data_IF_619899335648
#
_entry.id   IF_619899335648
#
_cell.length_a   1.000
_cell.length_b   1.000
_cell.length_c   1.000
_cell.angle_alpha   90.00
_cell.angle_beta   90.00
_cell.angle_gamma   90.00
#
_symmetry.space_group_name_H-M   'P 1'
#
loop_
_entity.id
_entity.type
_entity.pdbx_description
1 polymer ?
#
# COMPACT_ATOMS: atom_id res chain seq x y z
N UNK A 1 -3.29 -0.83 12.24
CA UNK A 1 -4.26 0.04 11.84
C UNK A 1 -5.11 -0.90 11.67
N UNK A 2 -6.23 -1.77 12.51
CA UNK A 2 -7.04 -2.68 12.12
C UNK A 2 -8.02 -2.20 10.56
N UNK A 3 -8.68 -3.18 10.57
CA UNK A 3 -9.07 -2.88 9.08
C UNK A 3 -10.84 -2.56 9.41
N UNK A 4 -10.97 -2.39 10.30
CA UNK A 4 -12.63 -1.79 10.91
C UNK A 4 -12.28 -0.31 11.14
N UNK A 5 -10.64 -0.01 11.46
CA UNK A 5 -10.46 1.52 11.96
C UNK A 5 -9.52 1.94 10.61
N UNK A 6 -9.25 1.40 9.66
CA UNK A 6 -9.56 1.75 8.37
C UNK A 6 -10.54 2.31 7.53
N UNK A 7 -11.96 1.83 7.96
CA UNK A 7 -13.37 2.09 7.06
C UNK A 7 -13.54 3.22 7.94
N UNK A 8 -13.69 3.09 9.36
CA UNK A 8 -14.25 4.46 9.94
C UNK A 8 -13.39 5.36 9.51
N UNK A 9 -12.01 5.52 9.67
CA UNK A 9 -11.27 6.74 9.69
C UNK A 9 -11.50 7.19 7.85
N UNK A 10 -11.92 6.46 6.96
CA UNK A 10 -12.45 6.81 5.64
C UNK A 10 -13.17 7.01 5.45
N UNK A 11 -14.44 6.15 6.28
CA UNK A 11 -15.87 6.77 6.34
C UNK A 11 -15.97 8.47 7.10
N UNK A 12 -15.76 8.70 8.46
CA UNK A 12 -15.76 10.12 8.72
C UNK A 12 -14.83 11.13 8.06
N UNK A 13 -14.29 10.76 7.13
CA UNK A 13 -13.35 11.90 5.91
C UNK A 13 -14.61 11.63 4.68
N UNK A 14 -14.97 11.33 4.34
CA UNK A 14 -15.96 11.25 2.94
C UNK A 14 -16.93 11.99 4.05
N UNK A 15 -17.25 11.48 5.19
CA UNK A 15 -18.87 12.45 5.30
C UNK A 15 -18.09 13.81 5.58
N UNK A 16 -17.04 14.22 6.16
CA UNK A 16 -16.59 15.49 6.32
C UNK A 16 -16.75 16.13 4.90
N UNK A 17 -16.28 15.64 3.73
CA UNK A 17 -16.08 16.07 2.73
C UNK A 17 -17.65 16.53 2.10
N UNK A 18 -18.22 15.64 2.22
CA UNK A 18 -19.44 15.69 1.90
C UNK A 18 -20.34 17.18 2.41
N UNK A 19 -20.48 16.91 4.00
CA UNK A 19 -20.72 18.04 4.76
C UNK A 19 -19.78 19.38 4.78
N UNK A 20 -18.73 19.50 4.03
CA UNK A 20 -18.17 20.50 3.63
C UNK A 20 -18.62 20.95 2.22
N UNK A 21 -18.90 20.64 1.11
CA UNK A 21 -19.05 20.53 0.22
C UNK A 21 -20.65 21.22 -0.23
N UNK A 22 -21.40 20.45 1.35
CA UNK A 22 -22.63 21.06 1.71
C UNK A 22 -22.97 22.26 1.77
N UNK A 23 -22.04 22.76 2.46
CA UNK A 23 -22.12 24.51 3.20
C UNK A 23 -21.07 25.37 2.13
N UNK A 24 -20.59 24.33 1.15
CA UNK A 24 -20.17 25.43 0.58
C UNK A 24 -21.46 26.17 -0.44
N UNK A 25 -21.83 24.98 -1.14
CA UNK A 25 -22.87 24.83 -1.43
C UNK A 25 -23.96 25.83 -1.23
N UNK A 26 -25.01 25.93 0.28
CA UNK A 26 -25.20 26.83 1.12
C UNK A 26 -25.07 27.89 0.72
N UNK A 27 -23.86 28.47 1.56
CA UNK A 27 -23.06 29.73 1.50
C UNK A 27 -22.85 30.43 0.22
N UNK A 28 -22.74 29.70 -0.81
CA UNK A 28 -23.13 30.45 -1.87
C UNK A 28 -24.16 30.68 -2.66
N UNK A 29 -25.83 29.98 -2.54
CA UNK A 29 -26.86 30.34 -2.52
C UNK A 29 -26.63 31.59 -1.67
N UNK A 30 -26.63 31.28 -0.21
CA UNK A 30 -27.06 33.00 0.82
C UNK A 30 -26.49 34.05 -0.08
N UNK A 31 -24.83 33.77 -0.17
CA UNK A 31 -24.73 35.42 -0.95
C UNK A 31 -24.81 35.74 -2.18
N UNK A 32 -25.66 34.76 -3.24
CA UNK A 32 -26.22 35.78 -4.34
C UNK A 32 -27.46 36.57 -4.54
N UNK A 33 -28.22 36.04 -3.31
CA UNK A 33 -29.38 37.14 -2.91
C UNK A 33 -30.17 37.01 -4.41
N UNK A 34 -30.17 35.88 -4.65
CA UNK A 34 -31.52 35.09 -5.65
C UNK A 34 -30.87 35.22 -7.19
N UNK A 35 -29.57 36.15 -7.72
CA UNK A 35 -29.22 35.93 -9.07
C UNK A 35 -28.37 34.36 -8.71
N UNK A 36 -28.75 33.56 -8.53
CA UNK A 36 -28.45 32.00 -8.39
C UNK A 36 -28.19 31.24 -9.66
N UNK A 37 -27.28 31.08 -10.09
CA UNK A 37 -26.80 29.84 -11.23
C UNK A 37 -27.04 28.53 -10.83
N UNK A 38 -28.07 27.67 -10.69
CA UNK A 38 -28.32 26.78 -10.16
C UNK A 38 -28.33 25.21 -10.47
N UNK A 39 -27.46 25.31 -11.85
CA UNK A 39 -26.53 24.38 -12.46
C UNK A 39 -25.63 23.75 -11.68
N UNK A 40 -24.43 24.56 -11.19
CA UNK A 40 -23.48 24.14 -10.20
C UNK A 40 -23.94 24.06 -8.94
N UNK A 41 -25.15 24.75 -8.42
CA UNK A 41 -25.60 24.15 -7.06
C UNK A 41 -25.74 23.27 -6.73
N UNK A 42 -26.83 22.40 -7.92
CA UNK A 42 -27.20 21.39 -7.90
C UNK A 42 -25.85 20.05 -8.06
N UNK A 43 -25.24 20.54 -8.96
CA UNK A 43 -24.07 19.84 -9.00
C UNK A 43 -23.08 19.73 -7.60
N UNK A 44 -22.95 20.94 -6.75
CA UNK A 44 -22.39 20.03 -5.61
C UNK A 44 -23.22 20.03 -4.47
N UNK A 45 -24.41 19.71 -4.61
CA UNK A 45 -25.72 19.13 -3.43
C UNK A 45 -25.41 17.75 -4.15
N UNK A 46 -25.05 17.37 -5.30
CA UNK A 46 -24.98 15.82 -5.81
C UNK A 46 -24.23 15.16 -5.32
N UNK A 47 -22.41 16.21 -5.57
CA UNK A 47 -21.77 15.45 -4.80
C UNK A 47 -21.39 15.75 -3.41
N UNK A 48 -21.88 16.26 -3.00
CA UNK A 48 -22.15 16.34 -1.34
C UNK A 48 -22.77 15.09 -1.01
N UNK A 49 -24.25 14.77 -1.13
CA UNK A 49 -25.02 13.23 -1.28
C UNK A 49 -24.16 11.98 -1.73
N UNK A 50 -23.48 11.97 -2.79
CA UNK A 50 -22.22 11.19 -3.44
C UNK A 50 -21.41 10.69 -1.68
N UNK A 51 -20.70 11.88 -1.75
CA UNK A 51 -19.63 11.45 -0.69
C UNK A 51 -19.79 11.25 0.53
N UNK A 52 -21.24 11.67 0.88
CA UNK A 52 -21.96 11.23 2.26
C UNK A 52 -22.14 9.79 2.36
N UNK A 53 -22.94 9.58 0.99
CA UNK A 53 -23.34 7.88 0.83
C UNK A 53 -22.22 7.02 1.21
N UNK A 54 -21.17 7.27 0.63
CA UNK A 54 -19.68 6.52 0.40
C UNK A 54 -19.25 6.65 1.79
N UNK A 55 -19.41 7.80 2.51
CA UNK A 55 -18.95 7.54 4.08
C UNK A 55 -19.77 6.99 4.95
N UNK A 56 -20.87 7.02 4.67
CA UNK A 56 -21.76 6.44 5.70
C UNK A 56 -22.04 4.89 5.65
N UNK A 57 -21.87 4.01 4.47
CA UNK A 57 -21.45 3.15 4.45
C UNK A 57 -19.94 2.11 3.95
N UNK A 58 -18.81 3.26 4.17
CA UNK A 58 -17.50 2.65 5.12
C UNK A 58 -17.86 2.86 6.35
N UNK A 59 -18.32 3.62 7.40
CA UNK A 59 -18.89 3.53 8.14
C UNK A 59 -19.86 2.17 8.58
N UNK A 60 -20.33 1.64 8.80
CA UNK A 60 -21.37 0.79 8.51
C UNK A 60 -20.59 -0.46 8.26
N UNK A 61 -20.06 -0.67 7.11
CA UNK A 61 -18.40 -1.74 6.90
C UNK A 61 -17.95 -1.90 7.45
N UNK A 62 -17.25 -0.42 8.62
CA UNK A 62 -16.51 -0.97 9.35
C UNK A 62 -17.13 -1.64 10.73
N UNK A 63 -18.16 -1.06 11.14
CA UNK A 63 -18.80 -1.70 12.64
C UNK A 63 -19.26 -2.85 12.52
N UNK A 64 -19.78 -3.75 10.99
CA UNK A 64 -19.46 -4.82 10.91
C UNK A 64 -18.32 -5.46 11.08
N UNK A 65 -17.50 -5.59 10.32
CA UNK A 65 -15.83 -5.88 10.46
C UNK A 65 -15.96 -6.26 11.73
N UNK A 66 -15.75 -4.64 12.65
CA UNK A 66 -15.29 -4.83 14.24
C UNK A 66 -15.99 -6.07 14.64
N UNK A 67 -17.79 -6.13 14.41
CA UNK A 67 -18.12 -7.39 15.47
C UNK A 67 -17.98 -8.69 15.14
N UNK A 68 -17.32 -9.01 14.10
CA UNK A 68 -16.73 -10.30 12.86
C UNK A 68 -15.69 -10.58 13.22
N UNK A 69 -13.99 -9.81 13.39
CA UNK A 69 -13.04 -10.23 13.46
C UNK A 69 -12.83 -11.55 14.46
N UNK A 70 -12.23 -12.41 13.64
CA UNK A 70 -11.77 -13.54 14.28
C UNK A 70 -10.82 -13.23 14.52
N UNK A 71 -10.27 -13.59 16.09
CA UNK A 71 -8.92 -13.56 17.13
C UNK A 71 -8.70 -14.64 16.48
N UNK A 72 -7.25 -14.57 15.74
CA UNK A 72 -6.31 -15.89 15.77
C UNK A 72 -4.76 -15.35 16.04
N UNK A 73 -4.18 -16.78 16.55
CA UNK A 73 -2.52 -15.72 17.16
C UNK A 73 -1.57 -15.82 15.91
N UNK A 74 -2.11 -15.84 14.50
CA UNK A 74 -1.33 -16.23 13.53
C UNK A 74 0.45 -15.08 13.59
N UNK A 75 1.37 -15.39 13.46
CA UNK A 75 2.43 -14.08 13.03
C UNK A 75 2.47 -13.62 11.32
N UNK A 76 3.42 -12.85 11.84
CA UNK A 76 3.76 -12.72 10.10
C UNK A 76 4.89 -13.78 9.40
N UNK A 77 4.78 -14.41 10.44
CA UNK A 77 6.32 -15.62 9.63
C UNK A 77 4.85 -16.71 9.09
N UNK A 78 3.94 -16.96 9.69
CA UNK A 78 3.15 -18.26 9.72
C UNK A 78 2.38 -17.94 8.15
N UNK A 79 2.38 -16.47 7.79
CA UNK A 79 1.13 -16.45 6.49
C UNK A 79 2.38 -16.03 5.36
N UNK A 80 1.38 -17.17 4.13
CA UNK A 80 1.95 -17.05 3.20
C UNK A 80 1.37 -15.95 2.21
N UNK A 81 -0.41 -15.83 2.55
CA UNK A 81 -1.18 -15.05 1.98
C UNK A 81 -1.09 -13.15 2.56
N UNK A 82 -1.40 -12.19 1.51
CA UNK A 82 -1.69 -11.28 2.16
C UNK A 82 -2.43 -10.59 1.28
N UNK A 83 -3.11 -10.07 2.02
CA UNK A 83 -3.73 -8.60 1.24
C UNK A 83 -3.42 -6.77 1.30
N UNK A 84 -3.00 -6.38 0.61
CA UNK A 84 -2.03 -5.32 0.14
C UNK A 84 -3.10 -3.91 0.47
N UNK A 85 -3.35 -2.96 1.12
CA UNK A 85 -4.01 -1.85 1.45
C UNK A 85 -3.23 -0.63 1.28
N UNK A 86 -3.36 0.32 0.62
CA UNK A 86 -2.91 2.39 1.17
C UNK A 86 -3.55 2.46 2.52
N UNK A 87 -2.82 2.55 3.71
CA UNK A 87 -2.97 3.37 4.82
C UNK A 87 -3.73 4.93 4.64
N UNK A 88 -4.67 5.60 4.92
CA UNK A 88 -4.48 6.51 5.22
C UNK A 88 -3.35 7.50 5.77
N UNK A 89 -2.63 8.00 5.48
CA UNK A 89 -1.72 8.68 6.47
C UNK A 89 -0.46 9.53 5.11
N UNK A 90 0.01 10.30 6.01
CA UNK A 90 0.89 11.44 5.06
C UNK A 90 2.09 10.61 4.92
N UNK A 91 2.33 9.57 5.72
CA UNK A 91 3.91 9.12 5.34
C UNK A 91 3.03 7.83 4.60
N UNK A 92 3.93 7.59 3.93
CA UNK A 92 3.07 6.47 2.98
C UNK A 92 2.91 4.67 3.98
N UNK A 93 2.02 4.12 4.30
CA UNK A 93 2.26 3.23 4.91
C UNK A 93 1.15 1.87 4.45
N UNK A 94 1.58 1.19 3.41
CA UNK A 94 0.86 0.34 2.77
C UNK A 94 0.73 -1.15 4.01
N UNK A 95 -0.36 -1.50 4.00
CA UNK A 95 -0.75 -2.21 5.57
C UNK A 95 -0.48 -4.08 4.66
N UNK A 96 -0.63 -4.94 5.02
CA UNK A 96 -0.42 -6.25 4.98
C UNK A 96 -1.56 -6.91 5.95
N UNK A 97 -2.86 -7.60 5.26
CA UNK A 97 -3.62 -7.94 5.73
C UNK A 97 -3.82 -9.43 5.90
N UNK A 98 -4.09 -9.92 6.55
CA UNK A 98 -4.37 -11.54 5.83
C UNK A 98 -5.34 -11.42 5.87
N UNK A 99 -6.05 -12.61 4.61
CA UNK A 99 -7.51 -12.99 3.89
C UNK A 99 -8.61 -12.52 4.43
N UNK A 100 -8.48 -12.78 6.38
CA UNK A 100 -9.15 -12.80 7.22
C UNK A 100 -9.60 -11.18 7.98
N UNK A 101 -8.84 -10.53 6.85
CA UNK A 101 -8.93 -8.63 7.49
C UNK A 101 -8.17 -8.44 8.67
N UNK A 102 -7.34 -9.02 9.64
CA UNK A 102 -6.12 -9.24 10.78
C UNK A 102 -5.29 -8.43 10.09
N UNK A 103 -4.92 -7.28 10.42
CA UNK A 103 -3.35 -6.74 10.34
C UNK A 103 -2.56 -7.18 10.81
N UNK A 104 -1.11 -7.35 10.04
CA UNK A 104 -0.10 -8.12 9.99
C UNK A 104 1.01 -7.42 10.48
N UNK A 105 1.25 -6.54 9.36
CA UNK A 105 2.49 -5.61 9.34
C UNK A 105 1.79 -4.93 8.66
N UNK A 106 3.05 -3.35 8.51
CA UNK A 106 2.72 -2.58 8.20
C UNK A 106 4.21 -1.21 7.71
N UNK A 107 4.27 -0.81 6.19
CA UNK A 107 5.53 0.03 6.27
C UNK A 107 5.47 1.28 7.14
N UNK A 108 6.55 1.60 7.44
CA UNK A 108 6.54 2.77 8.31
C UNK A 108 7.52 3.61 8.18
N UNK A 109 7.75 4.74 8.05
CA UNK A 109 9.11 6.24 7.52
C UNK A 109 9.87 5.89 9.10
N UNK A 110 10.59 5.95 9.25
CA UNK A 110 11.84 5.38 10.15
C UNK A 110 12.32 7.00 10.42
N UNK A 111 12.60 7.63 8.85
CA UNK A 111 13.30 8.96 9.15
C UNK A 111 13.69 9.84 10.38
N UNK A 112 15.18 10.25 10.50
CA UNK A 112 15.46 11.05 11.25
C UNK A 112 15.47 11.04 12.83
N UNK A 113 15.72 10.00 13.82
CA UNK A 113 16.05 9.98 14.95
C UNK A 113 17.13 9.44 15.07
N UNK A 114 18.08 8.87 14.45
CA UNK A 114 19.54 8.30 14.42
C UNK A 114 20.41 8.82 13.81
N UNK A 115 21.67 9.38 14.16
CA UNK A 115 22.32 10.65 13.73
C UNK A 115 23.71 10.26 12.66
N UNK A 116 23.31 8.81 12.51
CA UNK A 116 23.87 7.99 11.15
C UNK A 116 23.13 7.78 9.58
N UNK A 117 22.28 8.12 9.83
CA UNK A 117 20.89 8.55 8.56
C UNK A 117 20.31 9.38 8.23
N UNK A 118 21.35 10.56 8.48
CA UNK A 118 20.77 11.81 8.48
C UNK A 118 20.80 11.87 6.84
N UNK A 119 19.79 11.98 5.51
CA UNK A 119 19.45 12.66 4.57
C UNK A 119 19.09 11.14 3.34
N UNK A 120 18.71 10.18 4.36
CA UNK A 120 17.91 9.03 3.81
C UNK A 120 16.63 8.48 3.83
N UNK A 121 15.66 8.26 2.98
CA UNK A 121 14.29 7.73 3.54
C UNK A 121 14.51 6.33 3.90
N UNK A 122 14.58 5.87 5.07
CA UNK A 122 14.55 4.69 5.81
C UNK A 122 13.01 4.03 6.11
N UNK A 123 12.45 3.09 5.58
CA UNK A 123 11.30 2.77 5.78
C UNK A 123 11.19 1.06 6.61
N UNK A 124 10.22 0.84 8.15
CA UNK A 124 10.83 -0.32 8.35
C UNK A 124 9.59 -1.11 8.18
N UNK A 125 9.45 -2.40 8.25
CA UNK A 125 8.27 -2.96 8.31
C UNK A 125 7.58 -3.49 9.51
N UNK A 126 6.90 -2.70 10.12
CA UNK A 126 6.22 -2.69 11.47
C UNK A 126 5.35 -3.97 11.68
N UNK A 127 5.69 -4.92 12.40
CA UNK A 127 4.56 -5.99 13.00
C UNK A 127 3.28 -5.10 13.60
N UNK A 128 2.35 -6.01 13.82
CA UNK A 128 1.02 -6.08 14.67
C UNK A 128 1.16 -5.18 15.60
N UNK A 129 2.28 -6.02 16.88
CA UNK A 129 3.09 -5.88 18.37
C UNK A 129 3.77 -4.70 18.64
N UNK A 130 3.78 -3.68 17.03
CA UNK A 130 5.02 -2.73 17.13
C UNK A 130 6.62 -3.19 17.02
N UNK A 131 6.38 -4.77 16.27
CA UNK A 131 7.91 -5.04 16.58
C UNK A 131 8.79 -4.48 14.79
N UNK A 132 9.98 -4.27 14.34
CA UNK A 132 10.20 -3.85 13.80
C UNK A 132 11.13 -4.83 12.90
N UNK A 133 10.54 -5.60 11.32
CA UNK A 133 10.70 -7.12 11.06
C UNK A 133 11.69 -6.19 10.13
N UNK A 134 11.76 -5.58 9.64
CA UNK A 134 12.77 -5.32 8.13
C UNK A 134 13.46 -3.59 8.49
N UNK A 135 14.22 -3.61 7.75
CA UNK A 135 14.05 -1.93 7.25
C UNK A 135 14.39 -2.02 5.90
N UNK A 136 14.22 -0.74 5.38
CA UNK A 136 14.33 -0.52 3.68
C UNK A 136 15.16 0.74 3.72
N UNK A 137 16.07 0.51 2.67
CA UNK A 137 16.69 1.93 2.19
C UNK A 137 16.64 2.34 1.40
N UNK A 138 16.46 3.90 0.29
CA UNK A 138 16.56 4.26 -0.86
C UNK A 138 18.21 4.56 -1.33
N UNK A 139 18.90 4.60 -1.70
CA UNK A 139 19.74 5.56 -2.65
C UNK A 139 21.30 4.92 -1.97
N UNK A 140 21.37 3.64 -2.03
CA UNK A 140 22.22 3.29 -1.16
C UNK A 140 23.85 3.08 -2.02
N UNK A 141 24.52 4.29 -2.07
CA UNK A 141 26.02 3.69 -3.53
C UNK A 141 25.04 3.34 -4.54
N UNK A 142 25.57 1.84 -4.92
CA UNK A 142 25.52 1.24 -6.29
C UNK A 142 23.91 0.96 -6.48
N UNK A 143 22.98 1.06 -5.84
CA UNK A 143 22.19 0.30 -5.52
C UNK A 143 20.65 1.47 -5.27
N UNK A 144 19.56 1.38 -5.96
CA UNK A 144 18.36 2.19 -5.67
C UNK A 144 17.47 1.76 -4.35
N UNK A 145 17.25 0.32 -4.00
CA UNK A 145 16.92 -0.08 -3.21
C UNK A 145 17.80 -1.16 -1.90
N UNK A 146 18.17 -1.21 -0.66
CA UNK A 146 18.99 -2.15 0.03
C UNK A 146 18.17 -2.63 1.09
N UNK A 147 17.62 -3.73 1.37
CA UNK A 147 16.83 -4.47 2.23
C UNK A 147 17.46 -5.06 3.71
N UNK A 148 17.26 -4.86 4.63
CA UNK A 148 17.32 -5.55 5.66
C UNK A 148 16.73 -6.31 6.58
N UNK A 149 17.48 -7.34 7.58
CA UNK A 149 16.66 -7.89 8.72
C UNK A 149 16.46 -6.82 10.00
N UNK A 150 15.58 -7.15 10.78
CA UNK A 150 15.42 -6.33 12.45
C UNK A 150 16.89 -6.47 13.02
N UNK A 151 17.84 -6.95 12.66
CA UNK A 151 19.31 -6.80 13.05
C UNK A 151 20.30 -5.73 12.10
N UNK A 152 19.58 -5.23 11.40
CA UNK A 152 20.07 -4.75 9.99
C UNK A 152 21.27 -5.31 9.28
N UNK A 153 21.13 -6.75 8.99
CA UNK A 153 22.13 -7.31 8.47
C UNK A 153 20.81 -7.36 6.91
N UNK A 154 22.16 -7.06 5.65
CA UNK A 154 22.05 -7.09 4.60
C UNK A 154 20.97 -8.67 4.12
N UNK A 155 19.77 -7.92 3.54
CA UNK A 155 19.40 -9.89 3.29
C UNK A 155 19.79 -9.28 1.85
N UNK A 156 19.13 -8.72 0.77
CA UNK A 156 19.44 -8.23 -0.55
C UNK A 156 19.24 -6.85 -1.09
N UNK A 157 19.85 -6.72 -2.21
CA UNK A 157 19.55 -5.21 -2.74
C UNK A 157 18.68 -5.09 -4.59
N UNK A 158 18.21 -3.86 -4.55
CA UNK A 158 17.33 -4.11 -5.79
C UNK A 158 18.70 -2.38 -6.42
N UNK A 159 18.87 -2.89 -7.82
CA UNK A 159 19.45 -2.27 -8.77
C UNK A 159 18.44 -1.91 -10.03
N UNK A 160 18.09 -0.74 -10.39
CA UNK A 160 16.87 -0.17 -11.37
C UNK A 160 17.70 -0.07 -13.03
N UNK A 161 17.29 -0.98 -13.70
CA UNK A 161 17.87 -0.70 -15.04
C UNK A 161 17.40 0.57 -15.35
N UNK A 162 17.53 1.86 -15.98
CA UNK A 162 16.72 2.31 -16.30
C UNK A 162 16.90 2.19 -17.43
N UNK A 163 15.92 1.59 -18.38
CA UNK A 163 15.77 2.03 -19.78
C UNK A 163 14.91 2.68 -19.87
N UNK A 164 14.80 4.13 -20.74
CA UNK A 164 13.61 4.57 -21.32
C UNK A 164 12.58 3.93 -22.11
N UNK A 165 11.54 3.67 -20.90
CA UNK A 165 10.55 3.34 -21.84
C UNK A 165 9.08 3.45 -20.98
N UNK A 166 8.36 4.05 -21.12
CA UNK A 166 7.05 4.31 -20.79
C UNK A 166 6.57 3.04 -20.22
N UNK A 167 5.66 3.02 -18.94
CA UNK A 167 4.98 2.09 -18.49
C UNK A 167 5.30 1.09 -17.48
N UNK A 168 6.76 0.87 -17.37
CA UNK A 168 7.18 -0.52 -16.68
C UNK A 168 8.30 -0.14 -15.67
N UNK A 169 8.84 -0.78 -14.61
CA UNK A 169 9.79 -1.02 -13.64
C UNK A 169 10.70 -1.97 -14.09
N UNK A 170 11.73 -2.07 -14.91
CA UNK A 170 12.94 -2.91 -14.72
C UNK A 170 14.20 -2.76 -13.64
N UNK A 171 14.58 -3.94 -13.15
CA UNK A 171 16.04 -3.91 -12.51
C UNK A 171 16.91 -5.51 -12.33
N UNK A 172 17.58 -5.84 -11.45
CA UNK A 172 18.72 -6.34 -10.95
C UNK A 172 18.13 -6.69 -9.56
N UNK A 173 17.71 -8.05 -8.89
CA UNK A 173 17.22 -8.62 -7.87
C UNK A 173 18.82 -9.25 -7.31
N UNK A 174 19.48 -8.88 -6.42
CA UNK A 174 21.11 -9.23 -6.16
C UNK A 174 20.83 -9.60 -3.93
N UNK A 175 21.81 -10.52 -4.26
CA UNK A 175 21.93 -11.38 -2.61
C UNK A 175 22.74 -9.92 -1.60
N UNK A 176 22.82 -10.67 -0.62
CA UNK A 176 23.82 -10.01 0.17
C UNK A 176 25.04 -10.03 0.26
N UNK A 177 25.83 -10.71 -1.24
CA UNK A 177 27.00 -10.97 -1.61
C UNK A 177 26.87 -9.94 -2.87
N UNK A 178 26.11 -9.19 -3.44
CA UNK A 178 26.23 -8.58 -4.67
C UNK A 178 25.88 -9.36 -5.77
N UNK A 179 25.85 -10.94 -5.59
CA UNK A 179 25.30 -11.89 -6.74
C UNK A 179 24.08 -11.86 -7.28
N UNK A 180 23.98 -11.74 -8.66
CA UNK A 180 22.45 -11.40 -9.16
C UNK A 180 21.73 -12.40 -9.43
N UNK A 181 20.16 -12.64 -8.81
CA UNK A 181 19.63 -13.68 -8.53
C UNK A 181 18.52 -13.37 -9.10
N UNK A 182 18.09 -12.51 -10.17
CA UNK A 182 17.08 -12.36 -10.88
C UNK A 182 16.83 -11.05 -12.01
N UNK A 183 16.77 -10.89 -12.53
CA UNK A 183 15.72 -10.11 -13.70
C UNK A 183 14.38 -9.76 -13.25
N UNK A 184 13.62 -8.86 -12.84
CA UNK A 184 12.11 -8.45 -12.66
C UNK A 184 12.13 -7.21 -14.13
N UNK A 185 10.71 -7.78 -14.31
CA UNK A 185 10.20 -6.30 -15.49
C UNK A 185 8.82 -6.38 -14.28
N UNK A 186 8.18 -5.21 -14.34
CA UNK A 186 7.01 -4.94 -13.80
C UNK A 186 6.13 -3.88 -14.13
N UNK A 187 5.02 -4.03 -15.10
CA UNK A 187 4.12 -3.37 -15.50
C UNK A 187 3.67 -2.34 -14.97
N UNK A 188 3.07 -1.02 -15.04
CA UNK A 188 2.60 0.05 -13.83
C UNK A 188 1.43 -0.44 -13.75
N UNK A 189 0.53 -1.17 -14.63
CA UNK A 189 -1.09 -1.36 -14.57
C UNK A 189 -0.85 -2.78 -14.44
N UNK A 190 -0.11 -3.63 -13.58
CA UNK A 190 0.44 -5.45 -14.05
C UNK A 190 -1.27 -5.77 -13.10
N UNK A 191 -1.86 -7.15 -13.86
CA UNK A 191 -2.94 -7.45 -13.38
C UNK A 191 -2.25 -8.65 -12.27
N UNK A 192 -1.08 -9.20 -13.22
CA UNK A 192 -0.27 -10.33 -12.08
C UNK A 192 1.12 -10.08 -12.21
N UNK A 193 1.96 -9.96 -11.69
CA UNK A 193 3.64 -10.25 -11.65
C UNK A 193 4.36 -11.51 -10.73
N UNK A 194 5.06 -11.73 -11.15
CA UNK A 194 6.13 -13.10 -10.26
C UNK A 194 7.40 -12.83 -10.29
N UNK A 195 7.69 -12.75 -8.67
CA UNK A 195 9.43 -12.62 -8.80
C UNK A 195 9.78 -14.10 -8.77
N UNK A 196 10.44 -14.09 -9.54
CA UNK A 196 11.36 -15.64 -9.41
C UNK A 196 12.96 -15.69 -9.26
N UNK A 197 13.62 -16.51 -8.86
CA UNK A 197 14.71 -16.69 -9.02
C UNK A 197 15.63 -17.25 -9.85
N UNK A 198 17.29 -17.42 -10.48
CA UNK A 198 17.31 -18.09 -11.25
C UNK A 198 16.85 -19.63 -12.12
N UNK A 199 16.85 -20.22 -11.11
CA UNK A 199 16.33 -21.63 -10.17
C UNK A 199 14.99 -21.52 -10.88
N UNK A 200 14.00 -20.81 -11.54
CA UNK A 200 12.40 -20.45 -11.50
C UNK A 200 11.59 -20.26 -9.73
N UNK A 201 12.03 -20.67 -8.83
CA UNK A 201 11.36 -20.26 -8.09
C UNK A 201 10.99 -19.47 -7.54
N UNK A 202 9.47 -19.55 -7.55
CA UNK A 202 8.72 -18.41 -7.07
C UNK A 202 8.96 -17.87 -5.40
N UNK A 203 9.22 -16.84 -5.62
CA UNK A 203 9.83 -15.70 -4.48
C UNK A 203 8.60 -14.67 -3.99
N UNK A 204 7.86 -14.33 -4.60
CA UNK A 204 6.52 -13.75 -4.70
C UNK A 204 5.66 -13.96 -6.04
N UNK A 205 4.31 -13.43 -6.06
CA UNK A 205 3.26 -13.83 -6.79
C UNK A 205 2.37 -12.71 -5.94
N UNK A 206 2.77 -11.54 -6.82
CA UNK A 206 1.41 -10.46 -6.53
C UNK A 206 0.17 -10.16 -7.56
N UNK A 207 -0.85 -10.11 -7.59
CA UNK A 207 -1.88 -10.06 -8.35
C UNK A 207 -3.19 -9.02 -8.04
N UNK A 208 -3.90 -8.28 -8.91
CA UNK A 208 -4.30 -7.69 -8.86
C UNK A 208 -5.60 -7.34 -9.64
N UNK A 209 -6.94 -7.71 -9.32
CA UNK A 209 -8.70 -8.17 -10.01
C UNK A 209 -9.37 -9.15 -9.29
N UNK A 210 -8.61 -10.42 -9.54
CA UNK A 210 -9.57 -11.62 -9.62
C UNK A 210 -9.04 -11.68 -7.60
N UNK A 211 -10.31 -12.01 -6.87
CA UNK A 211 -10.30 -12.15 -5.44
C UNK A 211 -11.56 -13.13 -4.84
N UNK A 212 -11.06 -14.09 -4.19
CA UNK A 212 -12.56 -14.67 -3.43
C UNK A 212 -13.62 -13.83 -3.01
N UNK A 213 -14.61 -13.93 -3.35
CA UNK A 213 -15.90 -13.04 -3.29
C UNK A 213 -16.17 -12.81 -1.46
N UNK A 214 -15.21 -13.35 -0.54
CA UNK A 214 -15.70 -13.24 0.74
C UNK A 214 -14.45 -12.13 1.57
N UNK A 215 -13.43 -12.15 0.75
CA UNK A 215 -12.52 -11.26 0.58
C UNK A 215 -12.33 -9.88 -0.24
N UNK A 216 -12.96 -9.99 -1.06
CA UNK A 216 -13.67 -8.60 -1.86
C UNK A 216 -15.01 -8.13 -1.01
N UNK A 217 -15.76 -8.94 -0.27
CA UNK A 217 -16.55 -8.69 0.58
C UNK A 217 -16.12 -7.34 1.70
N UNK A 218 -14.67 -8.20 2.02
CA UNK A 218 -13.85 -7.74 3.41
C UNK A 218 -13.46 -5.97 3.04
N UNK A 219 -12.58 -6.44 1.77
CA UNK A 219 -11.32 -4.98 1.26
C UNK A 219 -11.76 -4.52 0.43
N UNK A 220 -12.79 -4.80 -0.64
CA UNK A 220 -13.30 -4.22 -2.05
C UNK A 220 -12.80 -4.87 -3.55
N UNK A 221 -13.13 -3.96 -3.89
CA UNK A 221 -12.69 -4.63 -5.76
C UNK A 221 -11.33 -4.23 -5.80
N UNK A 222 -10.20 -5.13 -6.75
CA UNK A 222 -9.33 -4.63 -7.19
C UNK A 222 -8.09 -4.66 -6.46
N UNK A 223 -8.06 -5.10 -4.92
CA UNK A 223 -7.16 -4.97 -4.43
C UNK A 223 -5.84 -6.27 -4.36
N UNK A 224 -5.04 -5.47 -4.69
CA UNK A 224 -3.40 -6.14 -4.17
C UNK A 224 -3.62 -7.48 -3.21
N UNK A 225 -2.95 -9.05 -4.04
CA UNK A 225 -2.96 -10.28 -3.30
C UNK A 225 -1.51 -10.70 -3.29
N UNK A 226 -1.08 -10.68 -2.22
CA UNK A 226 0.58 -11.08 -2.59
C UNK A 226 0.55 -12.45 -2.08
N UNK A 227 1.39 -13.37 -2.60
CA UNK A 227 1.19 -15.36 -2.29
C UNK A 227 3.21 -15.05 -2.37
N UNK A 228 3.00 -15.04 -1.16
CA UNK A 228 4.68 -15.87 -0.86
C UNK A 228 4.75 -17.28 -1.39
N UNK A 229 5.95 -17.41 -2.20
CA UNK A 229 6.45 -18.89 -2.50
C UNK A 229 6.78 -20.01 -1.67
N UNK A 230 6.30 -21.42 -1.55
CA UNK A 230 6.37 -22.19 -0.57
C UNK A 230 7.77 -22.59 -0.43
N UNK A 231 7.99 -22.96 0.68
CA UNK A 231 9.63 -23.25 1.78
C UNK A 231 10.37 -22.20 1.56
N UNK A 232 10.23 -21.03 1.73
CA UNK A 232 10.87 -19.92 1.09
C UNK A 232 11.73 -19.52 2.69
N UNK A 233 12.55 -19.18 3.27
CA UNK A 233 13.04 -18.26 4.37
C UNK A 233 12.70 -17.21 4.60
N UNK A 234 12.45 -16.82 6.17
CA UNK A 234 12.56 -15.38 6.17
C UNK A 234 12.82 -14.25 6.12
N UNK A 235 14.05 -14.30 5.60
CA UNK A 235 14.76 -13.66 4.84
C UNK A 235 14.34 -13.16 3.40
N UNK A 236 14.19 -14.67 2.53
CA UNK A 236 13.79 -14.77 1.36
C UNK A 236 12.22 -13.58 1.90
N UNK A 237 11.33 -13.99 2.54
CA UNK A 237 9.84 -13.16 2.93
C UNK A 237 10.28 -12.13 3.06
N UNK A 238 11.05 -11.50 3.78
CA UNK A 238 11.52 -9.98 3.72
C UNK A 238 12.05 -9.83 2.29
N UNK A 239 13.08 -10.09 1.83
CA UNK A 239 13.57 -9.88 0.47
C UNK A 239 12.48 -9.57 -0.54
N UNK A 240 11.60 -10.21 -0.98
CA UNK A 240 10.32 -10.50 -1.52
C UNK A 240 9.73 -9.39 -1.34
N UNK A 241 9.20 -8.85 -0.50
CA UNK A 241 8.41 -7.95 0.25
C UNK A 241 8.59 -6.76 -0.35
N UNK A 242 10.17 -6.43 0.69
CA UNK A 242 10.90 -5.24 0.20
C UNK A 242 11.09 -4.71 -1.33
N UNK A 243 11.41 -5.39 -1.84
CA UNK A 243 11.39 -5.35 -3.61
C UNK A 243 10.24 -4.62 -4.17
N UNK A 244 9.19 -5.45 -4.01
CA UNK A 244 7.32 -5.50 -3.84
C UNK A 244 7.05 -3.84 -3.53
N UNK A 245 7.27 -3.68 -2.31
CA UNK A 245 6.71 -2.13 -1.87
C UNK A 245 7.94 -1.08 -2.58
N UNK A 246 9.03 -1.51 -2.93
CA UNK A 246 9.70 -0.48 -3.91
C UNK A 246 8.78 0.05 -5.14
N UNK A 247 8.69 -1.23 -6.14
CA UNK A 247 8.09 -1.26 -6.92
C UNK A 247 7.09 -0.69 -7.05
N UNK A 248 5.95 -0.83 -6.12
CA UNK A 248 4.13 -0.09 -6.22
C UNK A 248 4.84 1.14 -5.62
N UNK A 249 6.03 1.71 -4.64
CA UNK A 249 6.43 3.10 -4.44
C UNK A 249 6.58 3.92 -5.64
N UNK A 250 7.58 3.19 -6.52
CA UNK A 250 8.20 3.81 -7.68
C UNK A 250 7.00 3.92 -8.78
N UNK A 251 6.29 3.08 -8.68
CA UNK A 251 5.17 2.86 -10.14
C UNK A 251 3.93 4.11 -9.96
N UNK A 252 3.77 4.48 -8.42
CA UNK A 252 3.13 5.55 -7.79
C UNK A 252 3.44 6.98 -7.65
N UNK A 253 4.83 6.45 -7.83
CA UNK A 253 5.32 8.29 -7.71
C UNK A 253 5.71 8.46 -9.61
N UNK A 254 5.99 7.86 -10.73
CA UNK A 254 5.81 7.35 -11.91
C UNK A 254 4.47 7.73 -12.52
N UNK A 255 3.77 7.49 -12.25
CA UNK A 255 2.08 7.32 -12.93
C UNK A 255 1.91 9.11 -12.14
N UNK A 256 2.03 9.17 -10.94
CA UNK A 256 1.60 10.74 -10.63
C UNK A 256 2.50 11.70 -11.27
N UNK A 257 3.08 11.80 -11.37
CA UNK A 257 4.38 12.75 -12.55
C UNK A 257 4.04 13.04 -13.88
N UNK A 258 3.65 11.23 -14.96
CA UNK A 258 2.85 11.59 -15.91
C UNK A 258 1.43 12.10 -16.26
N UNK A 259 0.91 11.70 -15.21
CA UNK A 259 -0.67 12.16 -15.10
C UNK A 259 -1.20 13.25 -14.78
N UNK A 260 -0.10 14.52 -13.89
CA UNK A 260 0.08 15.49 -13.40
C UNK A 260 0.66 16.53 -14.42
N UNK A 261 1.26 16.75 -15.60
CA UNK A 261 1.89 17.30 -16.62
C UNK A 261 0.72 17.08 -17.98
#
# INVERSE_FOLDING_TARGET
MELFEYYKKRGKLKCLIGTGLFLYGLIGMYNTWGNINWGPVILIIIASLVFFSIGFWQLRKGNLLEKNIIKNDLTFWDIDTYVLLELPGNNKHLGLYTPDGRYVAGTKMISSTLPILKNKEVFGLEASDGEILAYFQSEVKNYDWAIYDSNYNCVGMFKENMIQGFGMVRGSLMNEKEIKISEIEVEFDFFETSFRTMDDRILINCKRGYMPLEWSERFGLNVPIIKLGNNISNAEKIFGLGILLYILETIKVRKSRIFND
#
